data_IF_939900600580
#
_entry.id   IF_939900600580
#
_cell.length_a   1.000
_cell.length_b   1.000
_cell.length_c   1.000
_cell.angle_alpha   90.00
_cell.angle_beta   90.00
_cell.angle_gamma   90.00
#
_symmetry.space_group_name_H-M   'P 1'
#
loop_
_entity.id
_entity.type
_entity.pdbx_description
1 polymer ?
#
# COMPACT_ATOMS: atom_id res chain seq x y z
N UNK A 1 66.80 37.98 -20.34
CA UNK A 1 67.18 36.21 -19.89
C UNK A 1 66.24 35.58 -20.99
N UNK A 2 66.70 34.71 -21.46
CA UNK A 2 66.43 34.04 -22.87
C UNK A 2 65.03 32.78 -22.79
N UNK A 3 63.94 33.07 -22.95
CA UNK A 3 63.28 31.59 -23.84
C UNK A 3 63.21 31.99 -24.79
N UNK A 4 63.85 31.28 -26.00
CA UNK A 4 63.85 30.89 -27.40
C UNK A 4 63.49 29.95 -27.54
N UNK A 5 62.86 28.88 -28.85
CA UNK A 5 63.37 28.27 -29.71
C UNK A 5 62.32 28.68 -31.28
N UNK A 6 62.62 28.52 -31.92
CA UNK A 6 62.76 28.92 -33.69
C UNK A 6 62.60 28.19 -34.47
N UNK A 7 61.45 28.46 -35.46
CA UNK A 7 61.32 27.40 -36.71
C UNK A 7 60.68 25.87 -36.63
N UNK A 8 60.40 25.64 -37.19
CA UNK A 8 59.97 26.00 -38.91
C UNK A 8 58.99 25.58 -39.13
N UNK A 9 57.78 25.99 -40.26
CA UNK A 9 57.16 25.28 -40.93
C UNK A 9 55.77 24.01 -40.71
N UNK A 10 54.69 24.18 -41.50
CA UNK A 10 53.80 23.49 -41.22
C UNK A 10 53.63 21.95 -42.05
N UNK A 11 53.11 20.96 -41.53
CA UNK A 11 52.52 19.78 -42.48
C UNK A 11 51.23 19.86 -42.72
N UNK A 12 50.47 20.25 -43.27
CA UNK A 12 48.83 19.92 -43.65
C UNK A 12 48.10 18.47 -43.37
N UNK A 13 47.82 18.49 -42.43
CA UNK A 13 46.83 17.36 -42.12
C UNK A 13 45.36 17.40 -41.94
N UNK A 14 45.11 17.89 -43.33
CA UNK A 14 43.27 17.82 -43.36
C UNK A 14 42.72 16.69 -42.81
N UNK A 15 42.22 16.00 -42.33
CA UNK A 15 40.76 15.45 -42.70
C UNK A 15 39.56 15.63 -40.99
N UNK A 16 38.87 15.81 -41.03
CA UNK A 16 37.14 15.30 -40.39
C UNK A 16 36.88 15.96 -39.07
N UNK A 17 36.48 17.08 -38.92
CA UNK A 17 35.71 17.28 -37.66
C UNK A 17 34.79 16.05 -37.09
N UNK A 18 34.85 15.72 -35.93
CA UNK A 18 33.31 14.81 -35.45
C UNK A 18 34.56 14.46 -33.95
N UNK A 19 34.99 15.18 -32.92
CA UNK A 19 34.44 14.86 -31.57
C UNK A 19 33.20 15.35 -30.91
N UNK A 20 32.81 14.37 -31.48
CA UNK A 20 30.84 14.33 -31.02
C UNK A 20 31.25 13.78 -29.36
N UNK A 21 30.74 14.62 -28.25
CA UNK A 21 30.55 14.12 -26.91
C UNK A 21 30.21 12.96 -26.85
N UNK A 22 30.47 11.62 -27.02
CA UNK A 22 29.07 10.55 -26.40
C UNK A 22 29.42 10.82 -24.90
N UNK A 23 28.50 11.89 -24.33
CA UNK A 23 27.65 11.67 -22.81
C UNK A 23 27.37 10.54 -22.89
N UNK A 24 28.15 8.86 -22.03
CA UNK A 24 26.85 8.01 -22.44
C UNK A 24 25.66 8.26 -20.97
N UNK A 25 24.85 8.55 -21.42
CA UNK A 25 23.61 8.84 -20.73
C UNK A 25 23.67 7.12 -20.07
N UNK A 26 24.06 7.25 -18.42
CA UNK A 26 24.51 5.85 -17.62
C UNK A 26 22.51 5.13 -17.86
N UNK A 27 22.40 4.35 -18.61
CA UNK A 27 20.72 3.80 -18.33
C UNK A 27 20.61 3.61 -16.67
N UNK A 28 19.52 4.50 -16.73
CA UNK A 28 18.72 4.60 -15.09
C UNK A 28 18.78 2.90 -14.83
N UNK A 29 19.49 2.57 -13.77
CA UNK A 29 18.58 1.18 -13.35
C UNK A 29 16.87 1.66 -12.66
N UNK A 30 16.27 1.03 -14.00
CA UNK A 30 14.91 1.15 -13.77
C UNK A 30 14.19 -0.09 -12.79
N UNK A 31 14.48 0.28 -11.11
CA UNK A 31 14.19 -0.65 -10.40
C UNK A 31 13.12 -0.93 -10.57
N UNK A 32 12.58 -2.12 -10.13
CA UNK A 32 10.95 -3.36 -10.30
C UNK A 32 10.65 -2.23 -9.68
N UNK A 33 9.12 -1.86 -9.96
CA UNK A 33 8.35 -1.26 -8.68
C UNK A 33 7.80 -2.42 -8.46
N UNK A 34 7.79 -2.64 -6.87
CA UNK A 34 6.27 -3.24 -5.63
C UNK A 34 5.30 -2.58 -5.30
N UNK A 35 4.68 -1.62 -5.91
CA UNK A 35 3.19 -0.76 -4.85
C UNK A 35 3.21 -1.86 -4.17
N UNK A 36 2.13 -1.24 -3.11
CA UNK A 36 1.64 -1.30 -2.32
C UNK A 36 0.26 -0.79 -2.03
N UNK A 37 -0.96 -1.06 -2.23
CA UNK A 37 -2.07 -0.42 -2.16
C UNK A 37 -2.48 -0.27 -0.34
N UNK A 38 -2.27 0.79 0.30
CA UNK A 38 -2.62 0.70 1.41
C UNK A 38 -4.11 1.72 2.22
N UNK A 39 -5.28 1.36 2.19
CA UNK A 39 -6.73 1.95 2.12
C UNK A 39 -6.78 2.15 3.85
N UNK A 40 -7.08 3.21 3.98
CA UNK A 40 -8.02 3.70 6.07
C UNK A 40 -8.92 3.45 5.85
N UNK A 41 -9.85 2.61 6.45
CA UNK A 41 -11.28 2.88 6.75
C UNK A 41 -11.68 3.23 8.18
N UNK A 42 -11.86 4.75 8.70
CA UNK A 42 -11.93 5.31 9.72
C UNK A 42 -13.07 5.84 10.11
N UNK A 43 -13.46 5.28 11.31
CA UNK A 43 -14.57 5.15 12.21
C UNK A 43 -14.04 6.45 13.23
N UNK A 44 -15.82 7.27 12.32
CA UNK A 44 -16.11 8.18 13.02
C UNK A 44 -17.65 8.35 13.69
N UNK A 45 -17.95 6.99 13.91
CA UNK A 45 -19.48 7.11 14.71
C UNK A 45 -19.48 7.67 16.32
N UNK A 46 -20.58 7.87 16.69
CA UNK A 46 -21.31 8.44 17.29
C UNK A 46 -20.98 7.42 18.85
N UNK A 47 -20.53 5.98 18.67
CA UNK A 47 -20.00 5.19 19.44
C UNK A 47 -18.62 5.44 19.81
N UNK A 48 -18.10 5.98 19.29
CA UNK A 48 -16.49 6.17 18.96
C UNK A 48 -16.51 7.88 19.48
N UNK A 49 -17.13 8.87 19.06
CA UNK A 49 -16.85 10.15 19.82
C UNK A 49 -17.66 10.37 21.48
N UNK A 50 -18.63 9.63 21.84
CA UNK A 50 -19.46 9.69 23.06
C UNK A 50 -18.63 9.27 24.13
N UNK A 51 -17.07 8.20 23.99
CA UNK A 51 -16.49 7.41 24.91
C UNK A 51 -15.44 8.46 25.57
N UNK A 52 -15.34 9.61 25.18
CA UNK A 52 -14.68 10.92 25.91
C UNK A 52 -15.28 11.72 25.68
N UNK A 53 -14.83 13.18 26.53
CA UNK A 53 -15.05 14.70 26.39
C UNK A 53 -13.99 15.54 25.93
N UNK A 54 -13.23 15.78 25.27
CA UNK A 54 -14.58 16.61 24.24
C UNK A 54 -15.07 15.49 23.50
N UNK A 55 -15.93 15.32 22.62
CA UNK A 55 -16.22 14.10 21.61
C UNK A 55 -14.88 13.82 20.58
N UNK A 56 -14.87 15.29 19.53
CA UNK A 56 -13.55 15.30 18.90
C UNK A 56 -12.32 14.05 19.85
N UNK A 57 -12.37 14.04 20.84
CA UNK A 57 -10.89 13.31 21.66
C UNK A 57 -10.60 12.22 20.53
N UNK A 58 -11.40 10.85 20.37
CA UNK A 58 -11.04 10.02 19.44
C UNK A 58 -10.87 10.06 18.00
N UNK A 59 -11.78 11.10 17.76
CA UNK A 59 -11.74 11.56 16.33
C UNK A 59 -10.37 11.72 15.97
N UNK A 60 -9.71 12.91 17.22
CA UNK A 60 -8.71 13.43 16.52
C UNK A 60 -7.11 12.66 16.61
N UNK A 61 -7.25 11.35 17.38
CA UNK A 61 -6.49 10.52 18.15
C UNK A 61 -6.46 9.51 16.83
N UNK A 62 -7.93 9.35 16.38
CA UNK A 62 -7.26 8.28 15.02
C UNK A 62 -7.02 9.04 13.57
N UNK A 63 -7.59 10.77 13.84
CA UNK A 63 -6.52 11.55 12.32
C UNK A 63 -5.08 11.47 12.67
N UNK A 64 -4.92 11.47 14.01
CA UNK A 64 -2.99 11.61 14.54
C UNK A 64 -2.57 10.29 14.18
N UNK A 65 -2.92 8.65 14.83
CA UNK A 65 -2.61 8.03 14.34
C UNK A 65 -2.32 7.78 12.57
N UNK A 66 -3.29 8.26 12.20
CA UNK A 66 -3.31 7.87 10.61
C UNK A 66 -2.13 8.77 9.95
N UNK A 67 -2.55 9.86 10.33
CA UNK A 67 -1.03 10.86 9.84
C UNK A 67 0.24 10.13 10.14
N UNK A 68 0.46 9.93 11.64
CA UNK A 68 1.87 9.17 12.11
C UNK A 68 2.09 7.76 10.56
N UNK A 69 1.12 7.12 10.48
CA UNK A 69 1.05 5.76 9.65
C UNK A 69 1.49 5.90 8.22
N UNK A 70 1.04 7.58 7.62
CA UNK A 70 1.36 8.13 5.84
C UNK A 70 2.93 8.42 6.47
N UNK A 71 3.62 8.95 7.65
CA UNK A 71 4.85 9.67 7.94
C UNK A 71 5.54 8.12 7.43
N UNK A 72 5.05 6.91 7.90
CA UNK A 72 6.00 5.68 8.34
C UNK A 72 5.95 5.10 6.98
N UNK A 73 5.21 5.18 6.12
CA UNK A 73 5.07 4.46 4.77
C UNK A 73 5.73 4.87 3.92
N UNK A 74 7.34 4.46 4.33
CA UNK A 74 8.67 4.78 2.98
C UNK A 74 8.49 3.84 2.38
N UNK A 75 9.40 4.11 1.40
CA UNK A 75 9.85 3.35 0.38
C UNK A 75 11.06 2.78 0.42
N UNK A 76 11.04 1.49 0.02
CA UNK A 76 12.45 0.37 0.63
C UNK A 76 12.90 -0.07 -0.67
N UNK A 77 14.09 0.20 -1.22
CA UNK A 77 14.64 -0.19 -1.82
C UNK A 77 15.12 -1.59 -1.51
N UNK A 78 14.90 -2.67 -1.98
CA UNK A 78 15.75 -4.02 -2.19
C UNK A 78 16.49 -4.55 -2.78
N UNK A 79 17.14 -5.84 -2.55
CA UNK A 79 17.71 -6.82 -3.80
C UNK A 79 16.86 -6.70 -4.77
N UNK A 80 18.03 -7.38 -6.04
CA UNK A 80 17.61 -7.43 -7.34
C UNK A 80 16.80 -6.39 -8.13
N UNK A 81 17.39 -4.91 -7.94
CA UNK A 81 16.63 -3.64 -8.32
C UNK A 81 15.34 -3.82 -7.82
N UNK A 82 14.79 -3.78 -7.06
CA UNK A 82 13.14 -3.69 -6.76
C UNK A 82 13.21 -2.60 -5.69
N UNK A 83 12.16 -1.79 -5.70
CA UNK A 83 11.56 -0.64 -5.17
C UNK A 83 9.97 -0.90 -4.83
N UNK A 84 10.29 -1.09 -3.11
CA UNK A 84 8.93 -1.01 -2.53
C UNK A 84 8.15 0.58 -2.78
N UNK A 85 7.09 0.66 -3.06
CA UNK A 85 6.52 1.67 -3.55
C UNK A 85 4.74 2.01 -2.89
N UNK A 86 4.20 2.62 -2.23
CA UNK A 86 3.22 3.08 -1.38
C UNK A 86 1.98 3.49 -2.03
N UNK A 87 0.56 3.07 -2.51
CA UNK A 87 -0.13 3.81 -2.60
C UNK A 87 -0.88 3.41 -1.73
N UNK A 88 -1.99 5.24 -1.39
CA UNK A 88 -2.63 4.98 -0.14
C UNK A 88 -3.86 6.01 -0.61
N UNK A 89 -4.93 6.08 -0.09
CA UNK A 89 -6.30 6.39 0.14
C UNK A 89 -7.17 6.20 1.57
N UNK A 90 -8.03 7.10 1.72
CA UNK A 90 -8.81 6.92 2.87
C UNK A 90 -10.09 6.77 2.80
N UNK A 91 -11.08 6.61 3.23
CA UNK A 91 -12.47 6.99 3.80
C UNK A 91 -12.87 6.87 5.05
N UNK A 92 -13.79 7.89 5.46
CA UNK A 92 -14.12 7.77 6.93
C UNK A 92 -16.12 7.78 7.19
N UNK A 93 -16.33 7.14 7.74
CA UNK A 93 -17.70 6.37 8.26
C UNK A 93 -18.34 6.68 9.47
N UNK A 94 -19.79 6.74 9.15
CA UNK A 94 -20.42 6.66 10.36
C UNK A 94 -21.89 5.86 9.81
N UNK A 95 -22.87 6.07 9.57
CA UNK A 95 -24.04 5.27 9.16
C UNK A 95 -24.37 6.20 7.73
N UNK A 96 -23.49 7.58 6.81
CA UNK A 96 -23.07 7.63 5.73
C UNK A 96 -21.34 7.18 5.79
N UNK A 97 -20.73 7.04 4.22
CA UNK A 97 -19.58 6.92 4.21
C UNK A 97 -18.87 8.01 3.20
N UNK A 98 -18.00 8.64 4.29
CA UNK A 98 -17.21 10.27 3.19
C UNK A 98 -15.92 9.67 2.86
N UNK A 99 -15.49 9.52 1.73
CA UNK A 99 -14.49 9.26 0.81
C UNK A 99 -13.28 10.39 0.92
N UNK A 100 -12.25 10.25 1.74
CA UNK A 100 -11.51 11.56 2.05
C UNK A 100 -10.52 11.75 1.15
N UNK A 101 -10.03 10.84 0.48
CA UNK A 101 -8.99 10.50 -0.98
C UNK A 101 -9.30 9.25 -1.74
N UNK A 102 -9.41 9.27 -2.43
CA UNK A 102 -9.66 8.17 -3.60
C UNK A 102 -7.38 7.61 -2.91
N UNK A 103 -7.49 6.52 -3.30
CA UNK A 103 -5.87 5.57 -3.76
C UNK A 103 -4.79 6.74 -4.39
N UNK A 104 -3.95 7.27 -4.08
CA UNK A 104 -2.70 7.75 -4.68
C UNK A 104 -1.48 7.40 -4.30
N UNK A 105 -0.25 7.59 -5.16
CA UNK A 105 1.09 7.64 -4.79
C UNK A 105 1.52 8.42 -3.78
N UNK A 106 2.00 8.01 -2.64
CA UNK A 106 2.91 8.26 -1.48
C UNK A 106 3.91 9.10 -1.73
N UNK A 107 4.82 8.86 -2.77
CA UNK A 107 5.96 9.58 -3.33
C UNK A 107 5.68 11.21 -3.42
N UNK A 108 4.21 11.19 -4.06
CA UNK A 108 3.42 12.44 -4.75
C UNK A 108 2.42 13.31 -3.32
N UNK A 109 1.31 12.54 -3.29
CA UNK A 109 0.29 13.27 -2.67
C UNK A 109 0.16 12.66 -1.12
N UNK A 110 1.30 12.78 -0.60
CA UNK A 110 1.49 12.40 1.25
C UNK A 110 1.08 13.18 1.58
N UNK A 111 1.52 14.45 1.51
CA UNK A 111 1.17 15.94 2.08
C UNK A 111 -0.69 16.22 2.10
N UNK A 112 -1.00 16.03 0.64
CA UNK A 112 -2.39 16.26 -0.14
C UNK A 112 -3.24 15.39 1.21
N UNK A 113 -2.70 13.97 1.22
CA UNK A 113 -3.70 12.82 1.98
C UNK A 113 -3.13 13.49 3.05
N UNK A 114 -2.50 13.66 4.46
CA UNK A 114 -2.26 14.38 5.51
C UNK A 114 -3.27 15.34 5.73
N UNK A 115 -3.48 16.54 5.06
CA UNK A 115 -4.34 17.38 5.03
C UNK A 115 -5.66 16.98 4.78
N UNK A 116 -6.43 16.20 3.95
CA UNK A 116 -6.90 15.68 3.81
C UNK A 116 -8.11 15.46 5.27
N UNK A 117 -7.16 14.36 5.64
CA UNK A 117 -7.06 13.14 6.89
C UNK A 117 -7.27 14.71 7.97
N UNK A 118 -6.24 15.59 7.78
CA UNK A 118 -6.68 16.47 8.76
C UNK A 118 -8.24 17.46 8.89
N UNK A 119 -8.38 17.74 7.99
CA UNK A 119 -10.00 17.74 7.44
C UNK A 119 -11.02 16.95 7.90
N UNK A 120 -10.94 15.70 7.77
CA UNK A 120 -12.36 15.01 8.58
C UNK A 120 -12.86 15.88 10.04
N UNK A 121 -14.35 15.51 9.64
CA UNK A 121 -15.29 16.35 10.34
C UNK A 121 -15.58 15.02 11.09
N UNK A 122 -16.26 14.72 12.49
CA UNK A 122 -17.22 14.33 12.80
C UNK A 122 -18.91 14.18 12.16
N UNK A 123 -19.15 13.44 11.60
CA UNK A 123 -20.40 13.24 11.44
C UNK A 123 -21.54 12.33 11.61
N UNK A 124 -20.95 11.79 13.31
CA UNK A 124 -21.94 10.82 14.30
C UNK A 124 -23.15 9.96 13.63
N UNK A 125 -24.01 9.75 14.50
CA UNK A 125 -25.22 8.55 14.47
C UNK A 125 -24.06 7.29 14.25
N UNK A 126 -25.13 6.52 13.78
CA UNK A 126 -24.48 5.02 13.65
C UNK A 126 -23.59 4.17 13.34
N UNK A 127 -23.13 2.89 12.63
CA UNK A 127 -21.55 2.57 12.55
C UNK A 127 -22.15 1.45 11.66
N UNK A 128 -21.70 2.07 10.11
CA UNK A 128 -21.71 0.63 9.34
C UNK A 128 -20.63 0.51 9.04
N UNK A 129 -20.00 0.18 9.57
CA UNK A 129 -18.53 -0.98 9.40
C UNK A 129 -18.77 -1.93 8.22
N UNK A 130 -19.61 -2.45 7.79
CA UNK A 130 -19.92 -4.09 6.64
C UNK A 130 -19.33 -2.89 5.42
N UNK A 131 -20.31 -1.78 5.52
CA UNK A 131 -20.49 -0.94 4.04
C UNK A 131 -19.15 0.00 3.87
N UNK A 132 -18.10 0.37 4.87
CA UNK A 132 -17.29 0.83 4.70
C UNK A 132 -16.37 0.48 4.49
N UNK A 133 -16.29 -1.41 5.16
CA UNK A 133 -14.87 -2.47 4.42
C UNK A 133 -15.30 -2.72 2.94
N UNK A 134 -16.41 -2.63 2.24
CA UNK A 134 -16.83 -3.04 0.95
C UNK A 134 -16.42 -1.75 0.27
N UNK A 135 -16.49 -0.69 0.81
CA UNK A 135 -16.27 0.66 -0.28
C UNK A 135 -14.91 0.83 -0.28
N UNK A 136 -14.42 0.36 0.88
CA UNK A 136 -12.50 0.11 0.98
C UNK A 136 -12.34 -0.52 -0.18
N UNK A 137 -12.51 -2.05 -0.40
CA UNK A 137 -12.59 -2.93 -1.18
C UNK A 137 -12.59 -2.68 -2.78
N UNK A 138 -13.69 -1.97 -3.03
CA UNK A 138 -14.10 -1.05 -4.35
C UNK A 138 -12.69 -0.14 -4.87
N UNK A 139 -12.73 0.44 -4.12
CA UNK A 139 -11.58 1.70 -3.92
C UNK A 139 -9.81 1.04 -4.49
N UNK A 140 -9.47 -0.22 -3.94
CA UNK A 140 -8.60 -1.07 -3.62
C UNK A 140 -8.68 -1.80 -5.11
N UNK A 141 -9.78 -2.35 -5.70
CA UNK A 141 -9.85 -2.86 -7.04
C UNK A 141 -9.67 -2.09 -8.38
N UNK A 142 -10.67 -0.33 -7.98
CA UNK A 142 -10.67 0.30 -9.16
C UNK A 142 -9.54 1.06 -9.04
N UNK A 143 -8.93 1.78 -8.09
CA UNK A 143 -7.65 2.68 -8.26
C UNK A 143 -6.24 2.16 -7.76
N UNK A 144 -6.36 0.78 -7.04
CA UNK A 144 -5.15 -0.02 -6.89
C UNK A 144 -4.57 -0.56 -8.16
N UNK A 145 -3.06 -1.20 -7.87
CA UNK A 145 -2.18 -1.54 -8.69
C UNK A 145 -3.01 -2.76 -9.28
N UNK A 146 -1.63 -3.34 -10.04
CA UNK A 146 -2.17 -4.52 -11.02
C UNK A 146 -1.56 -5.67 -9.58
N UNK A 147 -0.49 -5.55 -8.62
CA UNK A 147 -0.75 -6.84 -7.65
C UNK A 147 -2.07 -6.91 -7.00
N UNK A 148 -2.45 -8.07 -7.22
CA UNK A 148 -3.88 -8.22 -6.39
C UNK A 148 -3.74 -8.75 -4.97
N UNK A 149 -2.37 -9.40 -4.69
CA UNK A 149 -2.32 -9.86 -3.12
C UNK A 149 -1.64 -9.02 -2.04
N UNK A 150 -1.33 -7.30 -2.66
CA UNK A 150 -0.42 -6.51 -2.54
C UNK A 150 -1.31 -5.25 -1.90
N UNK A 151 -2.99 -5.61 -1.42
CA UNK A 151 -4.16 -4.98 -1.38
C UNK A 151 -4.56 -4.85 0.02
N UNK A 152 -4.64 -3.57 0.76
CA UNK A 152 -4.75 -3.90 2.31
C UNK A 152 -5.54 -2.87 3.03
N UNK A 153 -6.14 -3.00 3.62
CA UNK A 153 -6.96 -2.48 4.54
C UNK A 153 -6.60 -2.35 5.58
N UNK A 154 -6.47 -0.96 6.07
CA UNK A 154 -6.81 -0.48 7.59
C UNK A 154 -7.49 -0.11 8.43
N UNK A 155 -8.73 -1.11 9.33
CA UNK A 155 -9.86 -0.28 10.14
C UNK A 155 -9.60 0.05 11.23
N UNK A 156 -10.18 1.54 11.37
CA UNK A 156 -9.32 1.83 13.12
C UNK A 156 -11.06 2.13 13.37
N UNK A 157 -11.67 1.21 14.44
CA UNK A 157 -12.65 1.47 15.29
C UNK A 157 -12.88 0.80 17.06
N UNK A 158 -14.00 1.17 17.35
CA UNK A 158 -14.32 0.54 18.96
C UNK A 158 -14.67 -0.40 18.80
N UNK A 159 -15.23 -0.87 17.34
CA UNK A 159 -15.66 -2.48 17.24
C UNK A 159 -17.54 -2.48 17.50
N UNK A 160 -17.96 -1.46 18.00
CA UNK A 160 -19.39 -0.77 18.55
C UNK A 160 -20.28 -1.62 16.72
N UNK A 161 -21.58 -2.27 16.79
CA UNK A 161 -22.69 -2.69 17.84
C UNK A 161 -22.57 -4.42 17.79
N UNK A 162 -22.90 -5.03 18.83
CA UNK A 162 -24.42 -6.08 18.88
C UNK A 162 -24.82 -6.20 20.45
N UNK A 163 -26.09 -5.76 20.83
CA UNK A 163 -27.30 -6.60 20.04
C UNK A 163 -28.49 -6.16 19.70
N UNK A 164 -28.79 -6.95 18.87
CA UNK A 164 -30.24 -6.07 18.33
C UNK A 164 -30.36 -5.09 17.02
N UNK A 165 -29.19 -4.80 16.82
CA UNK A 165 -28.54 -3.96 15.51
C UNK A 165 -28.38 -5.21 14.05
N UNK A 166 -28.97 -4.46 13.00
CA UNK A 166 -28.66 -5.24 11.64
C UNK A 166 -27.82 -4.40 10.52
N UNK A 167 -27.08 -5.05 10.40
CA UNK A 167 -25.34 -4.74 9.60
C UNK A 167 -26.13 -4.75 8.29
N UNK A 168 -26.16 -3.16 7.38
CA UNK A 168 -26.84 -3.06 6.24
C UNK A 168 -26.29 -3.22 5.36
N UNK A 169 -24.98 -3.70 5.09
CA UNK A 169 -24.74 -4.04 3.59
C UNK A 169 -24.19 -5.72 3.76
N UNK A 170 -24.64 -6.45 4.92
CA UNK A 170 -24.38 -8.17 4.70
C UNK A 170 -23.66 -8.73 5.91
N UNK A 171 -23.35 -7.64 6.45
CA UNK A 171 -22.81 -7.96 8.20
C UNK A 171 -20.69 -8.11 7.52
N UNK A 172 -20.18 -7.93 8.55
CA UNK A 172 -18.62 -7.88 9.11
C UNK A 172 -17.85 -9.47 8.16
N UNK A 173 -18.59 -9.81 8.55
CA UNK A 173 -18.67 -11.93 8.34
C UNK A 173 -18.24 -11.84 6.79
N UNK A 174 -19.38 -11.26 6.05
CA UNK A 174 -19.40 -10.76 4.86
C UNK A 174 -18.39 -9.97 4.15
N UNK A 175 -18.37 -9.23 4.52
CA UNK A 175 -17.49 -8.18 4.54
C UNK A 175 -15.84 -8.34 3.96
N UNK A 176 -15.70 -9.00 5.41
CA UNK A 176 -14.45 -10.10 5.58
C UNK A 176 -14.09 -11.39 4.77
N UNK A 177 -15.18 -11.86 4.14
CA UNK A 177 -15.18 -12.75 3.20
C UNK A 177 -15.20 -12.17 1.81
N UNK A 178 -15.69 -11.29 1.42
CA UNK A 178 -15.20 -10.57 0.17
C UNK A 178 -13.82 -9.62 0.30
N UNK A 179 -13.47 -9.64 1.32
CA UNK A 179 -12.09 -9.27 1.03
C UNK A 179 -11.25 -10.17 0.46
N UNK A 180 -11.11 -11.40 1.56
CA UNK A 180 -10.51 -12.55 1.36
C UNK A 180 -10.45 -13.40 -0.22
N UNK A 181 -12.05 -12.77 -1.04
CA UNK A 181 -11.95 -13.46 -2.03
C UNK A 181 -11.20 -12.47 -3.45
N UNK A 182 -10.96 -11.45 -2.75
CA UNK A 182 -10.62 -10.12 -3.58
C UNK A 182 -8.95 -10.04 -3.11
N UNK A 183 -8.25 -10.86 -2.29
CA UNK A 183 -7.09 -11.05 -2.34
C UNK A 183 -6.51 -9.77 -1.08
N UNK A 184 -7.83 -8.99 -0.83
CA UNK A 184 -7.55 -7.68 0.00
C UNK A 184 -7.56 -8.29 1.78
N UNK A 185 -6.07 -8.01 2.33
CA UNK A 185 -5.73 -8.08 3.96
C UNK A 185 -6.24 -6.96 4.33
N UNK A 186 -7.03 -7.40 5.09
CA UNK A 186 -7.74 -6.23 6.41
C UNK A 186 -7.03 -6.72 8.10
N UNK A 187 -6.80 -5.02 8.20
CA UNK A 187 -5.90 -5.09 9.55
C UNK A 187 -7.39 -4.39 10.46
N UNK A 188 -7.22 -5.05 11.34
CA UNK A 188 -8.39 -4.33 12.45
C UNK A 188 -7.55 -3.85 13.98
N UNK A 189 -7.87 -2.40 14.00
CA UNK A 189 -7.13 -1.52 14.67
C UNK A 189 -8.38 -0.79 15.95
N UNK A 190 -8.22 -1.62 16.88
CA UNK A 190 -9.23 -0.75 18.30
C UNK A 190 -8.33 0.65 18.50
N UNK A 191 -9.24 1.48 18.71
CA UNK A 191 -9.26 2.86 19.25
C UNK A 191 -8.52 2.86 20.68
N UNK A 192 -8.97 1.67 21.75
CA UNK A 192 -8.27 1.93 22.62
C UNK A 192 -8.33 0.53 23.67
N UNK A 193 -6.96 0.01 24.61
CA UNK A 193 -7.16 -1.45 24.63
C UNK A 193 -7.83 -2.31 25.32
N UNK A 194 -9.27 -1.50 25.60
CA UNK A 194 -10.04 -1.58 26.47
C UNK A 194 -11.39 -2.54 25.23
N UNK A 195 -11.28 -2.80 24.11
CA UNK A 195 -12.71 -3.11 23.41
C UNK A 195 -12.73 -4.56 23.02
N UNK A 196 -13.91 -5.13 22.92
CA UNK A 196 -13.83 -6.84 22.99
C UNK A 196 -13.18 -7.21 21.61
N UNK A 197 -12.23 -7.57 21.86
CA UNK A 197 -12.01 -8.40 20.90
C UNK A 197 -12.48 -9.44 19.92
N UNK A 198 -14.35 -9.50 20.06
CA UNK A 198 -14.88 -10.35 19.53
C UNK A 198 -15.32 -9.63 18.16
N UNK A 199 -15.73 -8.31 17.76
CA UNK A 199 -16.10 -8.17 16.41
C UNK A 199 -14.88 -7.69 16.04
N UNK A 200 -13.99 -6.80 16.71
CA UNK A 200 -12.23 -7.18 15.80
C UNK A 200 -12.33 -7.79 15.18
N UNK A 201 -12.19 -9.21 16.18
CA UNK A 201 -11.98 -10.56 15.16
C UNK A 201 -12.82 -11.17 13.67
N UNK A 202 -13.92 -10.68 13.36
CA UNK A 202 -14.61 -10.50 12.51
C UNK A 202 -14.50 -9.65 11.48
N UNK A 203 -13.99 -8.86 11.62
CA UNK A 203 -13.23 -7.33 10.59
C UNK A 203 -12.13 -7.91 10.39
N UNK A 204 -10.91 -8.60 10.82
CA UNK A 204 -10.23 -9.15 10.13
C UNK A 204 -9.76 -10.21 8.88
N UNK A 205 -9.37 -10.16 7.97
CA UNK A 205 -8.88 -11.20 7.09
C UNK A 205 -8.18 -12.48 7.52
N UNK A 206 -7.50 -12.29 8.64
CA UNK A 206 -6.62 -13.21 9.53
C UNK A 206 -6.04 -12.82 10.85
N UNK A 207 -6.00 -14.08 11.45
CA UNK A 207 -5.54 -14.02 13.45
C UNK A 207 -4.39 -13.14 13.09
N UNK A 208 -3.65 -12.91 12.49
CA UNK A 208 -2.49 -12.09 12.45
C UNK A 208 -2.64 -10.28 12.66
N UNK A 209 -3.76 -10.47 11.56
CA UNK A 209 -3.88 -9.09 11.28
C UNK A 209 -5.36 -8.39 12.10
N UNK A 210 -5.09 -9.05 13.57
CA UNK A 210 -5.85 -8.41 14.65
C UNK A 210 -5.32 -8.59 15.59
N UNK A 211 -3.85 -8.53 15.68
CA UNK A 211 -2.86 -8.71 17.28
C UNK A 211 -3.55 -7.31 18.00
N UNK A 212 -2.88 -6.69 19.21
CA UNK A 212 -2.76 -6.18 20.06
C UNK A 212 -2.71 -4.29 19.40
N UNK A 213 -3.32 -4.19 18.40
CA UNK A 213 -3.20 -3.14 17.95
C UNK A 213 -3.91 -1.82 17.72
N UNK A 214 -3.41 -0.70 18.77
CA UNK A 214 -3.98 0.62 19.07
C UNK A 214 -3.88 2.03 19.21
N UNK A 215 -4.78 2.72 18.26
CA UNK A 215 -4.93 3.51 18.05
C UNK A 215 -4.77 5.12 18.85
N UNK A 216 -5.44 5.20 20.16
CA UNK A 216 -5.77 5.94 20.57
C UNK A 216 -5.05 5.76 21.94
N UNK A 217 -4.08 4.94 22.38
CA UNK A 217 -3.37 4.89 23.53
C UNK A 217 -2.48 5.93 24.01
N UNK A 218 -2.57 6.50 25.43
CA UNK A 218 -1.91 7.47 25.46
C UNK A 218 -0.51 7.31 25.61
N UNK A 219 0.33 6.66 24.88
CA UNK A 219 1.71 7.25 24.36
C UNK A 219 1.97 6.65 23.02
N UNK A 220 2.54 7.57 22.67
CA UNK A 220 2.90 8.16 21.12
C UNK A 220 3.81 7.00 20.68
N UNK A 221 4.90 6.30 21.54
CA UNK A 221 5.43 4.42 21.08
C UNK A 221 4.23 3.62 21.12
N UNK A 222 3.07 3.59 21.76
CA UNK A 222 2.43 2.46 21.63
C UNK A 222 1.90 2.93 20.06
N UNK A 223 1.60 3.72 19.83
CA UNK A 223 0.82 4.23 18.69
C UNK A 223 1.74 3.72 17.45
N UNK A 224 2.94 4.16 17.41
CA UNK A 224 4.88 3.68 16.60
C UNK A 224 4.62 2.65 16.41
N UNK A 225 4.82 1.81 17.83
CA UNK A 225 4.96 0.20 17.87
C UNK A 225 3.92 -0.09 16.57
N UNK A 226 2.68 -0.23 17.07
CA UNK A 226 1.62 -0.82 15.89
C UNK A 226 1.25 -0.16 14.42
N UNK A 227 1.87 0.55 14.31
CA UNK A 227 1.83 1.46 13.21
C UNK A 227 3.19 0.40 12.30
N UNK A 228 4.44 0.76 13.18
CA UNK A 228 5.32 -0.42 12.14
C UNK A 228 5.17 -1.95 12.48
N UNK A 229 4.64 -2.40 13.52
CA UNK A 229 3.82 -3.86 13.26
C UNK A 229 3.51 -4.05 11.84
N UNK A 230 2.49 -3.79 11.91
CA UNK A 230 1.72 -3.59 10.51
C UNK A 230 2.45 -3.28 9.62
N UNK A 231 3.05 -2.82 9.27
CA UNK A 231 4.08 -2.27 8.09
C UNK A 231 5.25 -3.26 7.90
N UNK A 232 5.35 -3.88 8.81
CA UNK A 232 6.46 -4.42 9.21
C UNK A 232 5.92 -6.20 8.68
N UNK A 233 4.89 -6.40 8.76
CA UNK A 233 4.20 -7.50 8.61
C UNK A 233 3.86 -7.24 7.13
N UNK A 234 3.76 -6.19 6.55
CA UNK A 234 2.88 -6.31 5.08
C UNK A 234 4.05 -6.56 4.19
N UNK A 235 5.70 -5.65 4.51
CA UNK A 235 6.65 -6.05 3.93
C UNK A 235 7.65 -7.34 3.60
N UNK A 236 6.78 -7.78 4.96
CA UNK A 236 6.90 -9.65 4.94
C UNK A 236 5.98 -10.58 3.94
N UNK A 237 4.74 -10.18 4.17
CA UNK A 237 4.11 -10.51 2.86
C UNK A 237 3.81 -9.90 1.52
N UNK A 238 4.65 -9.00 1.21
CA UNK A 238 5.00 -8.74 -0.07
C UNK A 238 6.09 -9.38 -0.53
N UNK A 239 6.84 -10.11 0.11
CA UNK A 239 7.52 -11.26 -0.41
C UNK A 239 7.19 -11.86 -1.95
N UNK A 240 6.06 -12.22 -2.12
CA UNK A 240 5.88 -12.66 -3.30
C UNK A 240 5.93 -11.55 -4.54
N UNK A 241 6.00 -10.05 -4.53
CA UNK A 241 6.39 -9.00 -5.60
C UNK A 241 8.06 -9.19 -5.45
N UNK A 242 8.96 -9.57 -4.44
CA UNK A 242 10.53 -9.44 -4.53
C UNK A 242 10.96 -11.02 -4.73
N UNK A 243 9.87 -12.22 -5.20
CA UNK A 243 10.53 -13.48 -5.44
C UNK A 243 9.76 -13.29 -6.97
N UNK A 244 9.22 -12.41 -7.82
CA UNK A 244 8.40 -12.49 -9.03
C UNK A 244 9.84 -12.40 -9.97
N UNK A 245 10.00 -13.87 -10.49
CA UNK A 245 11.55 -14.10 -11.33
C UNK A 245 10.86 -12.66 -12.35
N UNK A 246 12.43 -11.83 -12.57
CA UNK A 246 12.50 -10.98 -13.83
C UNK A 246 12.76 -12.25 -15.09
N UNK A 247 11.48 -12.24 -15.56
CA UNK A 247 11.74 -13.04 -16.96
C UNK A 247 12.89 -12.38 -17.55
N UNK A 248 13.76 -13.20 -18.28
CA UNK A 248 14.31 -12.77 -19.06
C UNK A 248 13.76 -12.04 -20.72
N UNK A 249 14.28 -10.26 -20.60
CA UNK A 249 13.51 -9.61 -21.66
C UNK A 249 13.30 -10.31 -22.94
N UNK A 250 12.09 -10.36 -22.98
CA UNK A 250 11.67 -11.43 -24.55
C UNK A 250 12.23 -10.77 -25.63
N UNK A 251 12.92 -12.04 -26.64
CA UNK A 251 13.40 -11.52 -27.67
C UNK A 251 12.80 -10.50 -28.48
N UNK A 252 13.21 -9.87 -29.19
CA UNK A 252 12.70 -8.38 -29.76
C UNK A 252 11.61 -9.72 -30.94
N UNK A 253 10.18 -9.24 -30.85
CA UNK A 253 9.25 -9.64 -31.96
C UNK A 253 9.88 -9.86 -32.99
N UNK A 254 9.47 -10.83 -33.96
CA UNK A 254 10.26 -11.09 -35.28
C UNK A 254 8.80 -10.87 -36.20
N UNK A 255 9.76 -10.46 -37.13
CA UNK A 255 9.15 -9.82 -38.13
C UNK A 255 7.58 -10.61 -39.08
N UNK A 256 6.50 -10.39 -38.66
CA UNK A 256 5.61 -11.52 -38.71
C UNK A 256 5.01 -11.69 -39.97
N UNK A 257 5.44 -13.22 -40.26
CA UNK A 257 4.78 -13.75 -41.17
C UNK A 257 3.90 -14.85 -41.23
N UNK A 258 2.91 -15.22 -41.85
CA UNK A 258 0.91 -14.74 -42.45
C UNK A 258 1.08 -16.74 -42.14
N UNK A 259 0.21 -17.16 -41.04
CA UNK A 259 -1.02 -17.76 -40.42
C UNK A 259 -0.13 -19.58 -40.48
N UNK A 260 -0.54 -20.58 -39.70
CA UNK A 260 -1.21 -21.37 -39.14
C UNK A 260 -2.05 -21.81 -38.04
N UNK A 261 -2.91 -22.26 -38.28
CA UNK A 261 -3.42 -23.08 -37.02
C UNK A 261 -3.60 -23.99 -35.92
N UNK A 262 -3.81 -24.72 -35.08
CA UNK A 262 -3.95 -25.70 -34.78
C UNK A 262 -4.01 -25.24 -32.71
N UNK A 263 -4.89 -25.98 -32.47
CA UNK A 263 -5.71 -26.07 -31.01
C UNK A 263 -5.52 -27.33 -30.18
N UNK A 264 -4.65 -26.84 -28.73
CA UNK A 264 -5.03 -27.75 -27.90
C UNK A 264 -4.56 -27.49 -26.26
N UNK A 265 -6.03 -27.67 -25.46
CA UNK A 265 -6.42 -28.02 -24.16
C UNK A 265 -4.78 -29.19 -23.45
N UNK A 266 -4.76 -29.25 -22.20
CA UNK A 266 -5.11 -28.28 -20.64
C UNK A 266 -3.77 -27.55 -20.06
N UNK A 267 -3.28 -27.49 -18.86
CA UNK A 267 -4.39 -28.46 -17.61
C UNK A 267 -4.01 -27.71 -16.27
N UNK A 268 -5.08 -27.44 -15.46
CA UNK A 268 -4.65 -27.04 -13.59
C UNK A 268 -3.67 -27.37 -12.87
N UNK A 269 -2.98 -27.06 -12.24
CA UNK A 269 -2.12 -27.60 -11.19
C UNK A 269 -2.57 -26.44 -10.14
N UNK A 270 -2.83 -27.06 -8.85
CA UNK A 270 -3.17 -26.85 -6.75
C UNK A 270 -1.67 -26.69 -6.43
N UNK A 271 -1.32 -25.91 -5.80
CA UNK A 271 0.52 -25.84 -4.80
C UNK A 271 0.25 -25.84 -3.60
N UNK A 272 0.45 -26.24 -3.24
CA UNK A 272 1.02 -26.40 -1.61
C UNK A 272 2.05 -25.70 -1.40
N UNK A 273 2.05 -25.04 0.07
CA UNK A 273 3.32 -24.01 0.18
C UNK A 273 4.17 -25.47 1.45
N UNK A 274 5.74 -25.00 1.21
CA UNK A 274 6.55 -25.23 2.00
C UNK A 274 7.02 -24.48 1.85
N UNK A 275 7.20 -23.74 3.45
CA UNK A 275 8.39 -23.32 3.78
C UNK A 275 9.92 -23.48 3.38
N UNK A 276 10.66 -22.96 3.15
CA UNK A 276 12.18 -22.81 3.40
C UNK A 276 12.69 -21.88 2.68
N UNK A 277 14.23 -20.90 3.39
CA UNK A 277 14.87 -20.75 2.95
C UNK A 277 15.20 -19.61 2.06
N UNK A 278 15.62 -18.18 2.55
CA UNK A 278 16.09 -16.92 1.92
C UNK A 278 17.08 -17.04 0.81
N UNK A 279 17.04 -16.80 -0.26
CA UNK A 279 18.16 -17.13 -1.70
C UNK A 279 18.02 -15.70 -2.34
N UNK A 280 19.62 -15.95 -2.71
CA UNK A 280 20.22 -14.20 -3.36
C UNK A 280 19.38 -14.19 -4.99
N UNK A 281 19.56 -13.02 -4.99
CA UNK A 281 19.53 -12.30 -6.56
C UNK A 281 20.74 -13.05 -7.67
N UNK A 282 20.21 -14.01 -8.57
CA UNK A 282 20.93 -14.12 -9.89
C UNK A 282 20.97 -12.94 -11.02
#
# INVERSE_FOLDING_TARGET
MPQKCFGTLPQICVLTQSCLRVLQTIPSTSWLECPVDLFFVLDTSESVALRAKPPNFYIDQIKSFTERFIMELKEMRHPCDRSLTWNSGALHYSDEIILVRQLSDIATERQALITDIKGISYIGKGTHTDCAIKRGIAELLIGGSHYQENKYIVVVTDGHPLTGYKEPCGGLQEAANEARQHGVKVFSVAISPDQEDTRLSVIATDQNYRQNFTAADNSRSTQLQTIRSIIDMIRYDDVFCLQAKGGPKGPGGDIGSKVGHTHTHTHTHTHTHTHENRKTCD
#
